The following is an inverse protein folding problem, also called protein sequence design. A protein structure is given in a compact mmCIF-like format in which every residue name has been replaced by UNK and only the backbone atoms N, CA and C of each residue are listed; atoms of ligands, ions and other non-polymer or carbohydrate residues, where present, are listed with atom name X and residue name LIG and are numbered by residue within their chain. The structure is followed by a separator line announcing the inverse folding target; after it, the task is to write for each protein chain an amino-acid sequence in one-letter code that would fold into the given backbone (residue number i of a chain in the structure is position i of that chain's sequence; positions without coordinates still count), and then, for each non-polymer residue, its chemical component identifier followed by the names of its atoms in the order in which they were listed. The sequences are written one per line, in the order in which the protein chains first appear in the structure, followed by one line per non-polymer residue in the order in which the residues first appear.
data_IF_179083290131
#
_entry.id   IF_179083290131
#
_cell.length_a   1.000
_cell.length_b   1.000
_cell.length_c   1.000
_cell.angle_alpha   90.00
_cell.angle_beta   90.00
_cell.angle_gamma   90.00
#
_symmetry.space_group_name_H-M   'P 1'
#
loop_
_entity.id
_entity.type
_entity.pdbx_description
1 polymer ?
#
# COMPACT_ATOMS: atom_id res chain seq x y z
N UNK A 1 -3.46 12.42 7.01
CA UNK A 1 -3.22 11.54 6.68
C UNK A 1 -2.86 10.74 7.72
N UNK A 2 -4.55 9.74 8.54
CA UNK A 2 -4.36 9.12 9.62
C UNK A 2 -3.84 7.57 9.29
N UNK A 3 -4.09 6.88 8.30
CA UNK A 3 -3.88 6.00 7.86
C UNK A 3 -2.09 5.25 7.79
N UNK A 4 -1.35 6.31 7.11
CA UNK A 4 0.07 6.00 7.22
C UNK A 4 0.76 6.06 8.52
N UNK A 5 0.29 6.67 10.09
CA UNK A 5 0.53 6.85 10.89
C UNK A 5 0.39 5.53 11.59
N UNK A 6 -1.26 4.72 11.10
CA UNK A 6 -1.31 3.85 11.57
C UNK A 6 -0.75 2.55 10.89
N UNK A 7 -0.22 2.54 9.93
CA UNK A 7 0.55 1.29 9.42
C UNK A 7 2.59 1.65 9.18
N UNK A 8 2.77 2.57 10.41
CA UNK A 8 4.17 3.13 10.71
C UNK A 8 4.65 1.78 11.52
N UNK A 9 5.51 1.16 11.40
CA UNK A 9 6.10 0.01 11.89
C UNK A 9 5.33 -1.35 11.95
N UNK A 10 4.34 -2.13 10.98
CA UNK A 10 2.94 -2.95 11.34
C UNK A 10 3.39 -3.61 9.46
N UNK A 11 2.91 -4.39 9.67
CA UNK A 11 2.66 -5.62 8.64
C UNK A 11 0.98 -5.42 7.92
N UNK A 12 0.89 -4.95 6.96
CA UNK A 12 -0.23 -5.01 6.80
C UNK A 12 -0.70 -6.31 5.37
N UNK A 13 -1.85 -6.09 4.44
CA UNK A 13 -2.05 -6.56 3.70
C UNK A 13 -2.09 -5.96 2.43
N UNK A 14 -1.59 -6.42 1.35
CA UNK A 14 -1.94 -6.11 -0.18
C UNK A 14 -2.98 -6.57 -0.63
N UNK A 15 -3.71 -6.42 -1.23
CA UNK A 15 -4.93 -7.29 -1.75
C UNK A 15 -5.13 -7.64 -3.23
N UNK A 16 -4.71 -7.83 -4.07
CA UNK A 16 -4.97 -7.77 -5.79
C UNK A 16 -5.79 -9.14 -6.31
N UNK A 17 -6.83 -8.63 -6.53
CA UNK A 17 -7.63 -9.31 -7.52
C UNK A 17 -7.77 -9.54 -8.77
N UNK A 18 -7.99 -10.04 -9.71
CA UNK A 18 -8.24 -10.13 -10.75
C UNK A 18 -9.32 -10.82 -11.42
N UNK A 19 -10.37 -10.38 -12.46
CA UNK A 19 -11.56 -11.24 -12.57
C UNK A 19 -12.03 -11.67 -13.87
N UNK A 20 -11.84 -12.69 -14.59
CA UNK A 20 -12.35 -12.39 -16.11
C UNK A 20 -13.75 -13.35 -16.31
N UNK A 21 -14.82 -12.58 -16.68
CA UNK A 21 -16.04 -12.80 -16.81
C UNK A 21 -17.13 -12.65 -18.43
N UNK A 22 -17.49 -14.05 -18.26
CA UNK A 22 -18.51 -13.82 -19.59
C UNK A 22 -19.77 -14.50 -19.58
N UNK A 23 -20.53 -14.68 -20.48
CA UNK A 23 -22.37 -15.13 -20.51
C UNK A 23 -22.05 -16.31 -19.43
N UNK A 24 -21.29 -17.10 -19.51
CA UNK A 24 -22.06 -18.50 -19.48
C UNK A 24 -20.46 -18.84 -17.56
N UNK A 25 -19.60 -18.45 -17.44
CA UNK A 25 -18.47 -18.42 -16.08
C UNK A 25 -18.14 -17.25 -15.89
N UNK A 26 -17.87 -17.17 -14.64
CA UNK A 26 -16.64 -15.80 -13.85
C UNK A 26 -15.46 -16.42 -13.42
N UNK A 27 -13.95 -16.82 -13.89
CA UNK A 27 -13.34 -16.72 -13.53
C UNK A 27 -12.70 -15.76 -12.58
N UNK A 28 -11.87 -15.71 -11.06
CA UNK A 28 -11.47 -14.74 -10.39
C UNK A 28 -9.95 -15.76 -9.83
N UNK A 29 -9.22 -14.76 -9.27
CA UNK A 29 -8.00 -15.14 -8.62
C UNK A 29 -7.68 -14.20 -7.38
N UNK A 30 -6.95 -14.24 -5.92
CA UNK A 30 -6.84 -13.49 -5.24
C UNK A 30 -5.35 -13.47 -5.19
N UNK A 31 -4.36 -12.86 -5.15
CA UNK A 31 -3.18 -12.28 -4.73
C UNK A 31 -2.86 -11.59 -3.50
N UNK A 32 -2.75 -12.41 -2.48
CA UNK A 32 -2.66 -11.60 -0.98
C UNK A 32 -0.77 -10.99 -0.39
N UNK A 33 -0.39 -10.38 -1.04
CA UNK A 33 1.33 -9.89 -0.68
C UNK A 33 0.74 -9.08 0.87
N UNK A 34 2.17 -9.53 1.52
CA UNK A 34 2.11 -8.77 3.21
C UNK A 34 3.66 -8.30 2.97
N UNK A 35 3.30 -6.50 3.99
CA UNK A 35 3.99 -5.44 3.46
C UNK A 35 4.49 -5.10 5.03
N UNK A 36 5.39 -4.52 5.29
CA UNK A 36 5.97 -4.39 6.54
C UNK A 36 6.64 -2.87 6.51
N UNK A 37 5.59 -2.13 6.41
CA UNK A 37 6.60 -0.35 7.06
C UNK A 37 7.73 -0.16 8.01
N UNK A 38 8.43 0.29 7.41
CA UNK A 38 9.94 0.82 8.44
C UNK A 38 9.02 2.18 9.95
N UNK A 39 9.67 1.75 10.47
CA UNK A 39 9.40 2.94 11.56
C UNK A 39 9.09 4.17 10.79
N UNK A 40 8.07 4.52 11.33
CA UNK A 40 8.13 6.61 10.58
C UNK A 40 8.43 7.29 11.26
N UNK A 41 8.95 8.55 11.21
CA UNK A 41 8.50 9.81 12.69
C UNK A 41 7.62 10.44 11.57
N UNK A 42 6.87 11.57 12.48
CA UNK A 42 6.04 12.37 11.83
C UNK A 42 6.23 13.26 10.77
N UNK A 43 7.72 13.43 11.10
CA UNK A 43 7.87 14.56 9.89
C UNK A 43 8.41 13.51 8.35
N UNK A 44 8.77 12.34 8.69
CA UNK A 44 8.43 11.90 7.12
C UNK A 44 7.67 11.77 6.35
N UNK A 45 6.53 11.40 7.80
CA UNK A 45 5.00 11.30 7.22
C UNK A 45 4.64 12.31 6.43
N UNK A 46 4.65 13.62 6.99
CA UNK A 46 4.85 15.35 6.65
C UNK A 46 5.25 15.38 5.31
N UNK A 47 6.25 14.98 5.34
CA UNK A 47 7.63 15.11 3.73
C UNK A 47 6.76 14.06 2.74
N UNK A 48 6.04 12.95 3.14
CA UNK A 48 5.07 11.96 2.01
C UNK A 48 4.40 12.67 1.21
N UNK A 49 3.63 13.44 2.51
CA UNK A 49 2.36 14.28 2.29
C UNK A 49 2.61 15.40 1.30
N UNK A 50 3.54 16.18 1.64
CA UNK A 50 3.73 17.30 0.87
C UNK A 50 4.34 16.83 -0.37
N UNK A 51 4.62 15.98 -1.17
CA UNK A 51 5.41 14.96 -2.00
C UNK A 51 3.83 15.32 -2.89
N UNK A 52 2.64 14.97 -2.75
CA UNK A 52 1.45 14.55 -3.58
C UNK A 52 1.33 13.20 -3.76
N UNK A 53 2.36 12.55 -4.03
CA UNK A 53 1.80 10.86 -4.19
C UNK A 53 1.13 10.10 -3.34
N UNK A 54 0.62 10.26 -2.13
CA UNK A 54 -0.51 9.94 -1.36
C UNK A 54 -2.04 9.81 -1.58
N UNK A 55 -2.31 11.00 -2.58
CA UNK A 55 -3.66 11.62 -2.25
C UNK A 55 -4.61 10.81 -3.69
N UNK A 56 -3.90 9.93 -4.43
CA UNK A 56 -4.80 8.80 -5.33
C UNK A 56 -4.53 7.34 -4.81
N UNK A 57 -4.00 7.24 -3.55
CA UNK A 57 -3.79 5.54 -3.17
C UNK A 57 -4.44 4.87 -1.93
N UNK A 58 -4.66 4.10 -2.13
CA UNK A 58 -5.43 3.18 -0.71
C UNK A 58 -4.15 3.04 -0.10
N UNK A 59 -4.61 3.26 1.39
CA UNK A 59 -3.56 3.23 1.94
C UNK A 59 -2.62 4.10 2.39
N UNK A 60 -2.61 5.64 1.39
CA UNK A 60 -1.86 6.31 1.54
C UNK A 60 -0.63 6.85 1.39
N UNK A 61 -0.05 5.86 0.76
CA UNK A 61 1.07 5.58 0.12
C UNK A 61 0.93 4.53 -1.06
N UNK A 62 2.37 4.37 -2.12
CA UNK A 62 2.25 3.62 -3.39
C UNK A 62 3.79 2.89 -2.70
N UNK A 63 4.21 1.88 -3.10
CA UNK A 63 5.43 0.95 -3.43
C UNK A 63 6.12 1.76 -4.29
N UNK A 64 6.00 2.05 -5.41
CA UNK A 64 6.74 2.62 -6.75
C UNK A 64 6.91 4.28 -5.99
N UNK A 65 8.19 4.60 -6.96
CA UNK A 65 8.54 6.19 -6.51
C UNK A 65 8.71 6.59 -5.33
N UNK A 66 8.41 7.57 -4.13
CA UNK A 66 9.24 7.51 -3.05
C UNK A 66 8.47 6.62 -2.17
N UNK A 67 7.44 6.14 -2.11
CA UNK A 67 6.72 5.41 -1.18
C UNK A 67 7.30 4.15 -0.68
N UNK A 68 8.33 3.91 -1.83
CA UNK A 68 9.28 2.11 -1.94
C UNK A 68 10.06 2.89 -0.64
N UNK A 69 10.70 4.04 -0.29
CA UNK A 69 11.37 4.36 1.42
C UNK A 69 11.11 3.98 2.30
N UNK A 70 9.30 3.55 2.11
CA UNK A 70 8.66 3.25 3.16
C UNK A 70 8.61 1.92 3.91
N UNK A 71 8.81 1.28 2.29
CA UNK A 71 8.51 -0.44 2.81
C UNK A 71 10.16 -0.93 3.76
N UNK A 72 9.99 -1.86 4.97
CA UNK A 72 10.92 -2.42 5.08
C UNK A 72 11.12 -4.36 4.28
N UNK A 73 9.98 -4.57 4.34
CA UNK A 73 9.98 -5.82 3.71
C UNK A 73 8.19 -6.22 3.08
N UNK A 74 8.63 -7.06 1.86
CA UNK A 74 7.63 -7.85 1.74
C UNK A 74 7.47 -9.20 1.67
N UNK A 75 6.06 -10.02 1.67
CA UNK A 75 6.43 -11.41 1.82
C UNK A 75 5.73 -11.77 0.62
#
# INVERSE_FOLDING_TARGET
MHILRQLSGKTHQVMNAIAFSDKRNTLYDLIVTKVTLRQLTNKEIDQYILSGEPMDKAGDYAIQSKGGCLVKRIF
#
